data_IF_041257188740
#
_entry.id   IF_041257188740
#
_cell.length_a   1.000
_cell.length_b   1.000
_cell.length_c   1.000
_cell.angle_alpha   90.00
_cell.angle_beta   90.00
_cell.angle_gamma   90.00
#
_symmetry.space_group_name_H-M   'P 1'
#
loop_
_entity.id
_entity.type
_entity.pdbx_description
1 polymer ?
#
# COMPACT_ATOMS: atom_id res chain seq x y z
N UNK A 1 -3.01 21.85 -7.65
CA UNK A 1 -1.66 21.88 -6.94
C UNK A 1 -0.62 21.50 -7.24
N UNK A 2 0.20 22.22 -8.28
CA UNK A 2 1.46 21.46 -8.99
C UNK A 2 2.48 21.11 -8.26
N UNK A 3 3.06 20.56 -8.76
CA UNK A 3 4.76 19.76 -8.34
C UNK A 3 5.24 20.49 -7.32
N UNK A 4 5.58 22.07 -8.10
CA UNK A 4 6.22 22.71 -7.81
C UNK A 4 6.37 23.25 -6.11
N UNK A 5 5.00 23.43 -5.77
CA UNK A 5 4.69 23.64 -4.24
C UNK A 5 5.24 22.55 -3.29
N UNK A 6 4.86 21.56 -3.65
CA UNK A 6 5.14 20.77 -2.42
C UNK A 6 6.85 20.61 -2.48
N UNK A 7 7.12 21.19 -3.18
CA UNK A 7 9.36 21.25 -3.07
C UNK A 7 9.84 22.05 -2.06
N UNK A 8 8.71 23.15 -1.99
CA UNK A 8 9.41 24.00 -1.06
C UNK A 8 9.71 23.78 0.48
N UNK A 9 10.92 23.77 0.99
CA UNK A 9 11.18 22.51 2.07
C UNK A 9 12.26 21.52 2.35
N UNK A 10 11.91 20.77 1.11
CA UNK A 10 12.37 19.77 1.44
C UNK A 10 13.80 19.43 0.42
N UNK A 11 14.73 18.71 1.07
CA UNK A 11 16.27 18.96 0.31
C UNK A 11 16.11 17.50 -0.47
N UNK A 12 15.68 17.73 -1.79
CA UNK A 12 15.79 16.66 -2.42
C UNK A 12 17.51 15.72 -2.16
N UNK A 13 17.64 14.82 -1.67
CA UNK A 13 18.72 13.91 -1.25
C UNK A 13 19.42 13.40 -2.71
N UNK A 14 18.91 12.92 -3.58
CA UNK A 14 19.10 12.19 -4.58
C UNK A 14 18.35 11.66 -5.91
N UNK A 15 18.21 11.33 -6.78
CA UNK A 15 17.40 11.29 -7.80
C UNK A 15 17.33 9.77 -8.00
N UNK A 16 16.06 9.16 -8.26
CA UNK A 16 15.75 7.71 -8.29
C UNK A 16 15.91 7.24 -9.97
N UNK A 17 16.97 6.22 -10.70
CA UNK A 17 16.80 5.90 -11.89
C UNK A 17 14.99 5.44 -12.39
N UNK A 18 14.06 5.78 -13.33
CA UNK A 18 13.03 5.88 -13.98
C UNK A 18 13.62 4.67 -15.01
N UNK A 19 13.31 3.81 -15.36
CA UNK A 19 13.40 2.99 -16.53
C UNK A 19 11.67 2.14 -17.25
N UNK A 20 11.71 2.08 -18.20
CA UNK A 20 10.69 1.37 -18.92
C UNK A 20 11.44 -0.42 -18.63
N UNK A 21 10.00 -1.32 -18.09
CA UNK A 21 10.64 -2.51 -17.77
C UNK A 21 10.10 -3.59 -19.53
N UNK A 22 9.59 -2.68 -20.30
CA UNK A 22 9.42 -3.31 -21.42
C UNK A 22 10.45 -3.62 -22.08
N UNK A 23 11.26 -2.34 -21.80
CA UNK A 23 12.46 -2.17 -22.80
C UNK A 23 13.79 -2.58 -21.76
N UNK A 24 13.79 -3.57 -20.98
CA UNK A 24 14.29 -3.79 -19.80
C UNK A 24 14.76 -5.19 -19.80
N UNK A 25 15.84 -5.77 -20.45
CA UNK A 25 15.98 -7.52 -20.27
C UNK A 25 16.62 -8.01 -18.53
N UNK A 26 16.46 -8.87 -17.86
CA UNK A 26 16.52 -9.41 -16.51
C UNK A 26 18.25 -9.13 -16.71
N UNK A 27 19.11 -9.52 -17.31
CA UNK A 27 19.73 -9.43 -17.53
C UNK A 27 20.97 -7.96 -17.20
N UNK A 28 20.02 -7.13 -18.19
CA UNK A 28 20.36 -6.08 -17.96
C UNK A 28 19.80 -5.31 -16.39
N UNK A 29 18.59 -5.59 -16.15
CA UNK A 29 18.28 -5.08 -14.61
C UNK A 29 19.29 -6.03 -13.24
N UNK A 30 19.88 -6.89 -13.45
CA UNK A 30 20.91 -7.44 -12.56
C UNK A 30 21.97 -6.44 -12.69
N UNK A 31 22.73 -6.85 -13.47
CA UNK A 31 24.08 -5.85 -14.12
C UNK A 31 24.09 -4.12 -13.39
N UNK A 32 22.87 -3.83 -14.11
CA UNK A 32 22.98 -2.32 -13.71
C UNK A 32 22.27 -2.08 -12.38
N UNK A 33 21.40 -2.61 -11.77
CA UNK A 33 20.51 -2.66 -10.29
C UNK A 33 20.45 -3.93 -9.43
N UNK A 34 20.63 -4.69 -9.22
CA UNK A 34 20.58 -5.81 -8.67
C UNK A 34 21.54 -6.31 -7.70
N UNK A 35 22.51 -6.56 -8.54
CA UNK A 35 24.05 -6.67 -8.36
C UNK A 35 24.78 -5.41 -7.41
N UNK A 36 24.57 -4.55 -7.95
CA UNK A 36 25.06 -3.14 -7.40
C UNK A 36 24.30 -2.68 -6.29
N UNK A 37 22.79 -3.18 -5.51
CA UNK A 37 22.09 -2.75 -4.18
C UNK A 37 21.91 -1.28 -4.82
N UNK A 38 20.97 -1.32 -6.18
CA UNK A 38 20.78 0.64 -6.69
C UNK A 38 19.38 0.60 -6.83
N UNK A 39 18.53 1.23 -5.98
CA UNK A 39 17.78 1.30 -6.02
C UNK A 39 16.94 1.57 -7.60
N UNK A 40 15.93 1.51 -8.12
CA UNK A 40 15.30 1.97 -9.41
C UNK A 40 13.99 2.07 -9.25
N UNK A 41 12.93 2.57 -10.42
CA UNK A 41 11.67 2.55 -10.37
C UNK A 41 11.80 2.32 -11.84
N UNK A 42 10.71 0.69 -11.95
CA UNK A 42 10.26 0.02 -13.11
C UNK A 42 8.73 0.29 -13.46
N UNK A 43 8.89 0.74 -14.80
CA UNK A 43 7.24 1.00 -15.33
C UNK A 43 6.73 0.20 -16.17
N UNK A 44 5.19 0.42 -16.90
CA UNK A 44 5.54 -0.44 -17.83
C UNK A 44 4.57 -1.92 -17.54
N UNK A 45 5.45 -2.27 -16.54
CA UNK A 45 5.23 -3.79 -15.93
C UNK A 45 3.53 -4.50 -15.38
N UNK A 46 2.68 -3.40 -15.30
CA UNK A 46 1.79 -3.51 -14.58
C UNK A 46 0.22 -3.40 -15.19
N UNK A 47 0.37 -2.92 -16.51
CA UNK A 47 -0.56 -3.08 -17.33
C UNK A 47 -2.18 -3.72 -17.55
N UNK A 48 -1.35 -5.26 -17.15
CA UNK A 48 -1.78 -5.90 -17.55
C UNK A 48 -2.86 -6.72 -16.08
N UNK A 49 -2.36 -6.14 -15.08
CA UNK A 49 -2.95 -6.59 -13.84
C UNK A 49 -4.28 -6.13 -13.39
N UNK A 50 -5.06 -7.12 -12.71
CA UNK A 50 -6.39 -6.99 -12.70
C UNK A 50 -6.64 -6.02 -11.31
N UNK A 51 -5.24 -5.59 -10.49
CA UNK A 51 -5.60 -4.54 -9.58
C UNK A 51 -5.23 -3.24 -10.34
N UNK A 52 -4.52 -3.33 -11.36
CA UNK A 52 -4.98 -1.87 -12.22
C UNK A 52 -6.24 -1.53 -12.67
N UNK A 53 -6.90 -2.32 -12.90
CA UNK A 53 -8.38 -2.49 -13.46
C UNK A 53 -9.60 -1.76 -12.36
N UNK A 54 -9.46 -2.68 -11.70
CA UNK A 54 -10.71 -2.86 -10.31
C UNK A 54 -10.25 -2.15 -9.11
N UNK A 55 -8.86 -1.87 -8.65
CA UNK A 55 -8.65 -1.51 -7.91
C UNK A 55 -8.47 0.03 -7.90
N UNK A 56 -8.54 0.76 -9.18
CA UNK A 56 -7.97 2.41 -9.72
C UNK A 56 -9.42 2.96 -10.27
N UNK A 57 -10.47 3.99 -9.73
CA UNK A 57 -10.74 4.61 -10.40
C UNK A 57 -10.77 5.12 -11.64
N UNK A 58 -11.43 6.17 -12.50
CA UNK A 58 -11.63 6.79 -13.64
C UNK A 58 -10.86 7.86 -13.57
N UNK A 59 -10.41 8.63 -12.36
CA UNK A 59 -9.24 9.46 -12.14
C UNK A 59 -8.00 9.04 -11.33
N UNK A 60 -7.66 7.94 -11.76
CA UNK A 60 -6.30 7.34 -10.85
C UNK A 60 -6.36 6.88 -9.44
N UNK A 61 -7.51 7.47 -8.87
CA UNK A 61 -7.28 7.13 -6.99
C UNK A 61 -8.07 5.96 -7.07
N UNK A 62 -7.30 5.10 -5.54
CA UNK A 62 -8.37 4.24 -5.50
C UNK A 62 -9.79 3.96 -5.44
N UNK A 63 -10.05 2.64 -6.11
CA UNK A 63 -11.82 2.68 -5.84
C UNK A 63 -11.90 1.67 -4.73
N UNK A 64 -12.45 3.10 -4.11
CA UNK A 64 -12.63 2.29 -2.19
C UNK A 64 -14.42 1.76 -2.27
N UNK A 65 -15.31 2.32 -3.55
CA UNK A 65 -16.16 1.28 -3.41
C UNK A 65 -16.31 -0.24 -3.67
N UNK A 66 -15.19 -0.03 -4.46
CA UNK A 66 -14.61 -1.97 -5.14
C UNK A 66 -14.52 -2.53 -3.85
N UNK A 67 -13.46 -1.98 -3.32
CA UNK A 67 -13.23 -2.65 -1.94
C UNK A 67 -14.01 -2.94 -1.16
N UNK A 68 -14.79 -2.35 -1.13
CA UNK A 68 -16.11 -1.90 0.52
C UNK A 68 -16.86 -3.20 -0.06
N UNK A 69 -17.42 -3.00 -1.47
CA UNK A 69 -18.13 -4.50 -2.17
C UNK A 69 -17.96 -5.70 -2.26
N UNK A 70 -16.31 -6.03 -2.52
CA UNK A 70 -16.11 -7.22 -2.46
C UNK A 70 -15.07 -8.01 -0.93
N UNK A 71 -14.65 -7.14 -0.89
CA UNK A 71 -13.72 -7.13 0.59
C UNK A 71 -14.37 -6.70 1.68
N UNK A 72 -15.16 -6.20 2.24
CA UNK A 72 -15.74 -5.48 2.98
C UNK A 72 -15.67 -6.17 4.22
N UNK A 73 -15.93 -7.38 3.96
CA UNK A 73 -15.87 -8.28 5.47
C UNK A 73 -14.30 -9.00 5.80
N UNK A 74 -12.92 -8.72 5.22
CA UNK A 74 -12.05 -9.18 5.35
C UNK A 74 -11.74 -8.34 6.88
N UNK A 75 -11.07 -9.10 7.75
CA UNK A 75 -10.64 -8.28 9.18
C UNK A 75 -8.93 -8.07 8.71
N UNK A 76 -8.45 -6.71 8.70
CA UNK A 76 -7.52 -6.21 8.47
C UNK A 76 -7.12 -5.20 9.48
N UNK A 77 -5.29 -5.45 9.73
CA UNK A 77 -4.70 -4.30 10.66
C UNK A 77 -4.05 -3.34 9.90
N UNK A 78 -4.59 -2.15 10.87
CA UNK A 78 -4.70 -0.84 10.54
C UNK A 78 -3.91 -0.38 12.28
N UNK A 79 -3.00 0.45 11.01
CA UNK A 79 -2.21 1.09 12.33
C UNK A 79 -2.57 2.37 12.26
N UNK A 80 -2.81 3.51 14.02
CA UNK A 80 -3.36 5.07 13.92
C UNK A 80 -1.87 5.32 13.55
N UNK A 81 -1.63 6.33 12.96
CA UNK A 81 -0.57 7.26 13.02
C UNK A 81 -0.31 8.59 13.44
N UNK A 82 -1.73 8.58 14.05
CA UNK A 82 -1.86 9.69 15.02
C UNK A 82 -1.04 9.98 16.30
N UNK A 83 -1.10 8.74 16.84
CA UNK A 83 -1.02 8.32 18.00
C UNK A 83 0.40 7.68 17.81
N UNK A 84 1.61 8.66 18.60
CA UNK A 84 2.85 7.91 18.82
C UNK A 84 2.68 6.99 20.26
N UNK A 85 2.46 6.24 20.38
CA UNK A 85 2.84 5.27 21.51
C UNK A 85 4.12 4.59 21.51
N UNK A 86 4.75 4.54 22.40
CA UNK A 86 6.77 3.90 22.48
C UNK A 86 6.78 2.82 21.38
N UNK A 87 8.20 2.84 20.31
CA UNK A 87 8.45 2.06 19.57
C UNK A 87 7.54 1.28 18.58
N UNK A 88 6.19 1.40 18.83
CA UNK A 88 5.30 0.78 17.66
C UNK A 88 3.88 1.83 17.67
N UNK A 89 3.52 1.93 16.29
CA UNK A 89 2.66 2.38 16.17
C UNK A 89 1.39 1.46 16.50
N UNK A 90 0.19 2.30 17.41
CA UNK A 90 -1.28 1.04 17.88
C UNK A 90 -1.87 0.68 16.69
N UNK A 91 -2.14 -0.81 16.35
CA UNK A 91 -2.65 -1.68 15.28
C UNK A 91 -3.73 -1.63 15.60
N UNK A 92 -4.95 -1.52 15.41
CA UNK A 92 -6.50 -1.97 15.48
C UNK A 92 -7.22 -2.50 14.44
N UNK A 93 -7.38 -3.78 15.05
CA UNK A 93 -7.93 -5.11 13.88
C UNK A 93 -9.20 -3.80 13.36
N UNK A 94 -9.68 -3.49 12.14
CA UNK A 94 -11.09 -3.65 12.06
C UNK A 94 -11.58 -4.67 10.64
N UNK A 95 -12.84 -3.94 10.08
CA UNK A 95 -13.01 -4.45 8.79
C UNK A 95 -12.79 -3.85 7.76
N UNK A 96 -12.68 -4.22 6.71
CA UNK A 96 -12.47 -3.43 5.24
C UNK A 96 -13.14 -2.04 5.26
N UNK A 97 -14.97 -2.32 5.05
CA UNK A 97 -15.68 -1.74 4.98
C UNK A 97 -16.26 -0.55 6.13
N UNK A 98 -15.48 -0.94 7.68
CA UNK A 98 -15.49 0.16 8.66
C UNK A 98 -14.20 0.86 7.93
N UNK A 99 -12.74 0.53 7.95
CA UNK A 99 -12.10 1.13 7.03
C UNK A 99 -12.10 2.26 5.98
N UNK A 100 -12.81 1.84 5.04
CA UNK A 100 -13.20 2.69 3.91
C UNK A 100 -14.14 3.48 4.10
N UNK A 101 -15.14 3.25 5.48
CA UNK A 101 -16.53 4.19 5.61
C UNK A 101 -15.18 5.45 6.42
N UNK A 102 -14.54 5.16 7.51
CA UNK A 102 -13.40 6.16 7.94
C UNK A 102 -12.67 6.87 6.91
N UNK A 103 -12.41 6.21 5.69
CA UNK A 103 -11.70 6.92 4.81
C UNK A 103 -12.73 7.96 3.87
N UNK A 104 -13.70 7.69 3.79
CA UNK A 104 -14.84 8.55 2.90
C UNK A 104 -15.44 9.44 3.73
N UNK A 105 -15.64 9.46 4.83
CA UNK A 105 -15.92 10.62 5.67
C UNK A 105 -14.71 11.71 5.53
N UNK A 106 -13.47 10.76 5.94
CA UNK A 106 -11.95 12.01 6.35
C UNK A 106 -11.94 13.05 4.87
N UNK A 107 -12.24 12.07 3.63
CA UNK A 107 -12.28 12.89 2.31
C UNK A 107 -13.31 13.74 2.13
N UNK A 108 -14.82 13.53 2.71
CA UNK A 108 -15.74 14.78 2.74
C UNK A 108 -15.45 15.96 3.51
N UNK A 109 -15.28 15.14 4.48
CA UNK A 109 -14.92 16.47 5.76
C UNK A 109 -13.83 17.52 5.53
N UNK A 110 -12.43 17.14 4.76
CA UNK A 110 -11.38 17.84 4.01
C UNK A 110 -12.22 18.89 3.15
N UNK A 111 -13.32 18.06 2.18
CA UNK A 111 -13.89 18.92 1.03
C UNK A 111 -14.83 20.01 1.81
N UNK A 112 -15.42 19.98 2.67
CA UNK A 112 -16.30 20.94 3.29
C UNK A 112 -15.09 21.85 3.86
N UNK A 113 -14.17 21.54 4.44
CA UNK A 113 -13.32 22.58 5.32
C UNK A 113 -12.94 23.33 3.82
N UNK A 114 -12.26 22.94 2.66
CA UNK A 114 -11.92 24.17 1.88
C UNK A 114 -13.11 24.75 0.93
N UNK A 115 -14.14 23.87 1.17
CA UNK A 115 -15.03 25.15 0.38
C UNK A 115 -15.47 26.41 1.45
N UNK A 116 -15.71 26.46 3.08
CA UNK A 116 -15.17 26.99 3.98
C UNK A 116 -14.43 28.00 4.29
N UNK A 117 -13.01 27.82 3.35
CA UNK A 117 -12.68 28.48 3.94
C UNK A 117 -11.40 29.31 2.72
N UNK A 118 -12.00 29.65 1.56
CA UNK A 118 -12.08 30.28 0.21
C UNK A 118 -11.74 31.43 0.13
N UNK A 119 -11.22 31.80 1.84
CA UNK A 119 -10.72 33.41 1.74
C UNK A 119 -10.02 33.67 3.21
N UNK A 120 -8.59 32.61 3.61
CA UNK A 120 -7.17 33.08 4.08
C UNK A 120 -6.38 31.59 4.45
N UNK A 121 -5.39 31.93 3.56
CA UNK A 121 -4.70 30.89 2.98
C UNK A 121 -3.62 31.16 4.72
N UNK A 122 -3.73 30.28 5.86
CA UNK A 122 -3.15 29.95 6.82
C UNK A 122 -2.57 28.53 6.59
N UNK A 123 -1.13 28.86 6.68
CA UNK A 123 -0.59 27.10 6.84
C UNK A 123 -0.53 26.71 8.04
N UNK A 124 -1.62 25.53 7.70
CA UNK A 124 -1.88 24.78 8.98
C UNK A 124 -0.86 24.02 9.25
N UNK A 125 -0.01 24.09 9.89
CA UNK A 125 1.27 23.30 10.73
C UNK A 125 0.39 22.52 11.86
N UNK A 126 0.28 21.19 11.17
CA UNK A 126 0.47 19.99 12.16
C UNK A 126 -0.34 20.01 13.94
N UNK A 127 -1.60 20.87 13.57
CA UNK A 127 -2.18 20.63 14.79
C UNK A 127 -2.93 19.18 14.47
N UNK A 128 -3.16 18.47 15.88
CA UNK A 128 -3.43 17.49 15.95
C UNK A 128 -5.20 17.52 16.01
N UNK A 129 -6.00 17.87 15.49
CA UNK A 129 -7.20 17.76 15.38
C UNK A 129 -8.23 16.75 16.52
N UNK A 130 -7.13 15.73 16.79
CA UNK A 130 -7.56 14.76 17.49
C UNK A 130 -8.21 13.65 17.08
N UNK A 131 -7.93 13.63 15.76
CA UNK A 131 -8.74 12.26 14.47
C UNK A 131 -7.52 11.36 14.11
N UNK A 132 -8.19 9.89 13.99
CA UNK A 132 -7.02 8.95 13.73
C UNK A 132 -6.64 9.23 12.50
N UNK A 133 -5.26 8.59 12.50
CA UNK A 133 -4.69 9.01 11.17
C UNK A 133 -4.54 7.45 10.58
N UNK A 134 -5.50 6.60 10.58
CA UNK A 134 -5.38 5.34 10.43
C UNK A 134 -5.29 4.50 8.62
N UNK A 135 -3.89 4.15 8.79
CA UNK A 135 -3.22 3.56 7.39
C UNK A 135 -3.47 1.82 7.12
N UNK A 136 -3.98 1.58 6.79
CA UNK A 136 -4.30 -0.34 6.35
C UNK A 136 -2.92 -0.95 5.93
N UNK A 137 -2.33 -1.71 6.66
CA UNK A 137 -1.29 -2.14 6.49
C UNK A 137 -0.88 -3.80 6.39
N UNK A 138 -0.04 -4.30 5.85
CA UNK A 138 0.05 -6.18 5.57
C UNK A 138 -1.23 -6.98 5.94
N UNK A 139 -2.10 -6.41 4.87
CA UNK A 139 -3.04 -7.00 4.19
C UNK A 139 -2.93 -8.08 3.43
N UNK A 140 -2.53 -9.38 3.88
CA UNK A 140 -2.37 -10.90 3.10
C UNK A 140 -3.83 -11.03 2.24
N UNK A 141 -3.87 -10.08 1.31
CA UNK A 141 -4.98 -10.30 0.75
C UNK A 141 -4.33 -11.81 -0.75
N UNK A 142 -3.57 -11.68 -0.86
CA UNK A 142 -3.29 -13.03 -2.07
C UNK A 142 -3.41 -14.31 -1.26
N UNK A 143 -3.13 -14.62 -0.24
CA UNK A 143 -3.47 -15.48 0.51
C UNK A 143 -5.20 -15.84 1.28
N UNK A 144 -5.36 -14.32 1.29
CA UNK A 144 -7.05 -14.33 1.86
C UNK A 144 -8.11 -14.43 0.75
N UNK A 145 -7.90 -14.25 -0.57
CA UNK A 145 -8.17 -13.96 -2.07
C UNK A 145 -7.52 -14.63 -2.65
N UNK A 146 -6.97 -16.09 -2.99
CA UNK A 146 -6.08 -15.99 -3.74
C UNK A 146 -6.27 -16.91 -5.22
N UNK A 147 -8.14 -17.09 -5.75
CA UNK A 147 -8.97 -17.21 -6.71
C UNK A 147 -8.89 -15.45 -7.28
N UNK A 148 -8.51 -14.23 -7.03
CA UNK A 148 -8.85 -13.41 -7.23
C UNK A 148 -7.89 -12.59 -8.01
N UNK A 149 -6.62 -13.26 -7.92
CA UNK A 149 -5.24 -13.21 -9.30
C UNK A 149 -4.87 -11.84 -9.11
N UNK A 150 -4.88 -10.62 -8.38
CA UNK A 150 -4.60 -9.30 -8.56
C UNK A 150 -3.45 -8.70 -9.18
N UNK A 151 -2.56 -9.29 -9.26
CA UNK A 151 -1.17 -8.77 -10.31
C UNK A 151 -0.64 -10.54 -10.55
N UNK A 152 0.45 -10.70 -11.39
CA UNK A 152 1.52 -11.76 -11.58
C UNK A 152 2.90 -11.07 -11.44
N UNK A 153 3.62 -11.99 -10.76
CA UNK A 153 4.86 -11.74 -10.36
C UNK A 153 5.87 -11.35 -11.42
N UNK A 154 6.37 -9.72 -11.83
CA UNK A 154 7.16 -9.68 -12.64
C UNK A 154 8.08 -10.37 -13.33
N UNK A 155 8.74 -10.70 -14.33
CA UNK A 155 10.14 -11.40 -14.61
C UNK A 155 11.07 -11.20 -14.06
N UNK A 156 11.50 -9.25 -13.47
CA UNK A 156 12.65 -8.99 -12.65
C UNK A 156 12.57 -9.89 -11.32
N UNK A 157 11.67 -10.44 -10.75
CA UNK A 157 11.33 -11.23 -9.09
C UNK A 157 10.89 -12.68 -9.49
N UNK A 158 11.03 -13.12 -10.74
CA UNK A 158 10.51 -14.84 -10.79
C UNK A 158 11.67 -15.86 -10.21
N UNK A 159 12.93 -14.88 -9.71
CA UNK A 159 13.98 -16.06 -9.37
C UNK A 159 14.11 -15.77 -7.95
N UNK A 160 13.43 -15.50 -7.47
CA UNK A 160 13.27 -14.97 -5.86
C UNK A 160 12.95 -16.68 -5.32
N UNK A 161 13.77 -17.01 -4.43
CA UNK A 161 13.74 -18.45 -3.85
C UNK A 161 12.42 -18.50 -2.97
N UNK A 162 11.67 -17.26 -2.40
CA UNK A 162 10.84 -16.91 -1.73
C UNK A 162 9.21 -16.96 -2.63
N UNK A 163 9.45 -16.47 -3.60
CA UNK A 163 8.41 -16.47 -4.50
C UNK A 163 8.23 -18.20 -4.80
N UNK A 164 9.61 -18.79 -5.67
CA UNK A 164 9.50 -20.84 -5.64
C UNK A 164 8.65 -21.38 -4.70
N UNK A 165 9.42 -21.08 -3.46
CA UNK A 165 9.03 -22.10 -2.29
C UNK A 165 7.78 -21.43 -1.60
N UNK A 166 7.18 -20.46 -1.63
CA UNK A 166 5.71 -20.47 -1.29
C UNK A 166 4.72 -20.30 -1.96
N UNK A 167 5.11 -20.56 -3.21
CA UNK A 167 3.94 -20.70 -4.42
C UNK A 167 4.04 -22.34 -4.39
N UNK A 168 4.57 -23.16 -4.20
CA UNK A 168 4.84 -24.32 -4.21
C UNK A 168 4.77 -25.05 -2.84
N UNK A 169 5.26 -24.79 -1.86
CA UNK A 169 4.81 -25.28 -0.51
C UNK A 169 4.26 -24.19 0.26
N UNK A 170 2.60 -24.71 0.66
CA UNK A 170 1.75 -24.02 1.32
C UNK A 170 2.44 -24.72 2.78
N UNK A 171 2.68 -23.64 3.41
CA UNK A 171 3.96 -23.93 5.13
C UNK A 171 2.12 -24.18 5.80
N UNK A 172 2.58 -25.24 5.79
CA UNK A 172 1.02 -26.41 6.77
C UNK A 172 0.03 -26.66 6.03
N UNK A 173 -0.24 -27.39 5.49
CA UNK A 173 -1.35 -28.28 4.73
C UNK A 173 -1.55 -29.49 5.85
N UNK A 174 -0.80 -29.92 6.81
CA UNK A 174 -0.85 -30.53 8.08
C UNK A 174 -1.84 -30.77 8.42
N UNK A 175 -2.96 -31.65 9.02
CA UNK A 175 -3.77 -31.41 9.29
C UNK A 175 -3.85 -31.66 10.54
N UNK A 176 -3.03 -32.29 11.34
CA UNK A 176 -2.82 -32.07 13.20
C UNK A 176 -2.18 -31.04 13.54
N UNK A 177 -1.85 -29.91 12.61
CA UNK A 177 -1.43 -28.83 13.42
C UNK A 177 -2.09 -27.64 13.71
N UNK A 178 -2.66 -27.38 14.73
CA UNK A 178 -3.57 -26.53 15.50
C UNK A 178 -3.28 -25.30 16.20
N UNK A 179 -2.16 -24.95 16.48
CA UNK A 179 -1.90 -23.74 16.50
C UNK A 179 -1.67 -22.71 15.23
N UNK A 180 -2.65 -21.98 15.39
CA UNK A 180 -2.78 -20.61 15.03
C UNK A 180 -1.54 -19.18 15.70
N UNK A 181 -0.68 -20.04 15.16
CA UNK A 181 0.52 -18.96 15.28
C UNK A 181 0.78 -17.92 14.19
N UNK A 182 0.99 -16.64 14.14
CA UNK A 182 1.17 -15.75 13.21
C UNK A 182 2.05 -15.55 12.15
N UNK A 183 3.27 -16.62 12.75
CA UNK A 183 4.42 -17.01 12.02
C UNK A 183 3.53 -18.47 10.92
N UNK A 184 2.85 -18.99 10.99
CA UNK A 184 2.45 -20.26 10.52
C UNK A 184 1.45 -20.01 9.13
N UNK A 185 1.30 -18.37 8.77
CA UNK A 185 0.88 -17.92 8.12
C UNK A 185 0.92 -16.78 7.12
N UNK A 186 2.17 -16.54 6.93
CA UNK A 186 2.48 -15.47 6.17
C UNK A 186 3.04 -15.97 4.36
N UNK A 187 1.65 -15.44 3.97
CA UNK A 187 2.34 -14.98 2.25
C UNK A 187 3.25 -13.25 2.61
N UNK A 188 4.32 -13.16 1.73
CA UNK A 188 5.34 -12.20 1.34
C UNK A 188 4.82 -11.01 0.96
N UNK A 189 3.00 -11.25 0.15
CA UNK A 189 2.89 -10.37 -0.59
C UNK A 189 1.46 -9.28 0.32
N UNK A 190 1.93 -8.39 0.33
CA UNK A 190 1.07 -7.57 1.58
C UNK A 190 0.23 -6.36 0.81
N UNK A 191 -0.87 -5.89 1.03
CA UNK A 191 -1.59 -5.08 0.67
C UNK A 191 -1.76 -3.55 1.32
N UNK A 192 -1.29 -2.90 1.21
CA UNK A 192 -0.76 -1.37 1.50
C UNK A 192 -1.94 0.21 1.12
N UNK A 193 -2.90 0.27 2.14
CA UNK A 193 -3.70 1.36 1.69
C UNK A 193 -3.92 2.58 2.75
N UNK A 194 -3.95 4.10 2.19
CA UNK A 194 -4.32 5.18 2.95
C UNK A 194 -4.30 6.51 2.93
N UNK A 195 -5.42 7.36 3.63
CA UNK A 195 -5.00 8.68 2.72
C UNK A 195 -4.12 9.23 2.46
N UNK A 196 -3.88 10.27 2.10
CA UNK A 196 -2.64 11.18 1.40
C UNK A 196 -2.68 12.08 2.97
N UNK A 197 -1.25 11.79 2.96
CA UNK A 197 -0.75 12.50 4.09
C UNK A 197 -0.40 11.81 5.38
N UNK A 198 -0.65 10.63 5.10
CA UNK A 198 0.01 9.27 6.14
C UNK A 198 0.62 8.37 6.08
N UNK A 199 1.63 8.60 6.70
CA UNK A 199 2.69 7.45 6.30
C UNK A 199 3.36 6.90 7.25
N UNK A 200 3.52 5.60 6.96
CA UNK A 200 4.39 4.62 8.56
C UNK A 200 5.67 5.53 8.36
N UNK A 201 5.50 6.11 9.27
CA UNK A 201 7.01 6.64 10.26
C UNK A 201 7.82 5.63 10.44
N UNK A 202 8.58 4.60 9.54
CA UNK A 202 9.29 3.34 10.60
C UNK A 202 10.49 4.32 11.31
#
# INVERSE_FOLDING_TARGET
MEVEELKKGLKIGGKIERVNGKELSYTEFVERYLAKNQPVVVTGIMEDWRACKDWVDLNGHPNLRFFSTHFGKSKVQVADCGSREFTDQRTVEMSVSDFIEYWVTLNEENKAVYHSVAGDYSDTTNHYDGKPRLYLKDWHFVKEHPEYVAYSTPLFFKDDWLNLYLDDYHMHSDPDYQEQNEVSCSDYRFVYMGPKGWSLVQ
#
